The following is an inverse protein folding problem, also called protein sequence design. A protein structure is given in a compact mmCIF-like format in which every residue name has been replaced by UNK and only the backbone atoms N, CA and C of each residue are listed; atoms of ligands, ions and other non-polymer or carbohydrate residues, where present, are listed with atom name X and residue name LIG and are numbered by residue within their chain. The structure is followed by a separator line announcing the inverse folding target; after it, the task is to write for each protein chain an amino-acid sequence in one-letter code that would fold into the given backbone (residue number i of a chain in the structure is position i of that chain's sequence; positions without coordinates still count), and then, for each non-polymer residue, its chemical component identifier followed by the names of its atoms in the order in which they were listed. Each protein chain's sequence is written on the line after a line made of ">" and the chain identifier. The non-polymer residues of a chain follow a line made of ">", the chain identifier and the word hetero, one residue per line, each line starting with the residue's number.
data_IF_351953584724
#
_entry.id   IF_351953584724
#
_cell.length_a   1.000
_cell.length_b   1.000
_cell.length_c   1.000
_cell.angle_alpha   90.00
_cell.angle_beta   90.00
_cell.angle_gamma   90.00
#
_symmetry.space_group_name_H-M   'P 1'
#
loop_
_entity.id
_entity.type
_entity.pdbx_description
1 polymer ?
#
# COMPACT_ATOMS: atom_id res chain seq x y z
N UNK A 1 5.52 -22.35 -8.35
CA UNK A 1 5.70 -20.91 -7.94
C UNK A 1 4.03 -20.98 -7.45
N UNK A 2 3.71 -20.65 -6.42
CA UNK A 2 2.42 -20.19 -5.86
C UNK A 2 2.17 -18.80 -6.37
N UNK A 3 0.66 -18.59 -7.52
CA UNK A 3 0.83 -16.82 -7.57
C UNK A 3 0.54 -16.36 -6.28
N UNK A 4 1.50 -15.06 -6.13
CA UNK A 4 1.37 -14.06 -5.37
C UNK A 4 0.28 -13.24 -5.34
N UNK A 5 -0.46 -13.45 -4.82
CA UNK A 5 -1.54 -12.56 -5.03
C UNK A 5 -0.92 -10.71 -4.26
N UNK A 6 -1.08 -10.00 -5.10
CA UNK A 6 -1.55 -8.84 -4.74
C UNK A 6 -2.37 -8.27 -4.34
N UNK A 7 -2.04 -6.92 -3.35
CA UNK A 7 -3.19 -6.29 -3.16
C UNK A 7 -2.47 -4.46 -3.30
N UNK A 8 -3.46 -3.74 -3.84
CA UNK A 8 -3.92 -2.60 -3.50
C UNK A 8 -3.44 -2.09 -1.75
N UNK A 9 -3.11 -1.20 -1.57
CA UNK A 9 -3.39 -0.42 -0.44
C UNK A 9 -4.36 -0.44 0.37
N UNK A 10 -5.24 0.08 -0.33
CA UNK A 10 -6.89 0.61 -0.27
C UNK A 10 -7.64 -1.05 -0.08
N UNK A 11 -7.16 -1.91 -0.82
CA UNK A 11 -7.61 -3.08 -0.75
C UNK A 11 -7.31 -3.92 0.67
N UNK A 12 -5.94 -4.02 0.98
CA UNK A 12 -5.19 -3.96 1.78
C UNK A 12 -6.09 -3.21 3.56
N UNK A 13 -6.30 -2.21 3.01
CA UNK A 13 -7.39 -1.39 4.18
C UNK A 13 -8.21 -2.06 4.74
N UNK A 14 -9.18 -2.29 3.70
CA UNK A 14 -10.71 -2.70 3.70
C UNK A 14 -10.96 -4.11 3.90
N UNK A 15 -9.83 -5.16 3.74
CA UNK A 15 -9.87 -6.75 3.88
C UNK A 15 -9.63 -6.66 5.32
N UNK A 16 -9.29 -5.41 6.40
CA UNK A 16 -9.01 -5.13 7.72
C UNK A 16 -10.06 -4.26 8.42
N UNK A 17 -11.05 -4.06 7.53
CA UNK A 17 -12.69 -3.27 7.86
C UNK A 17 -11.73 -1.90 8.18
N UNK A 18 -10.76 -1.41 8.21
CA UNK A 18 -10.59 -0.33 9.04
C UNK A 18 -10.83 1.01 7.80
N UNK A 19 -11.11 2.24 8.52
CA UNK A 19 -11.53 3.37 7.62
C UNK A 19 -9.66 3.92 7.52
N UNK A 20 -9.78 5.08 6.21
CA UNK A 20 -8.63 5.91 6.45
C UNK A 20 -7.44 6.30 7.59
N UNK A 21 -8.75 6.61 8.18
CA UNK A 21 -8.14 7.81 9.26
C UNK A 21 -7.61 6.56 11.08
N UNK A 22 -8.76 5.46 10.92
CA UNK A 22 -8.08 4.65 11.81
C UNK A 22 -7.08 3.47 11.05
N UNK A 23 -6.95 3.40 10.01
CA UNK A 23 -5.91 2.96 9.57
C UNK A 23 -4.40 3.94 9.56
N UNK A 24 -4.66 4.90 9.69
CA UNK A 24 -3.52 6.26 9.77
C UNK A 24 -2.91 6.18 11.01
N UNK A 25 -4.16 6.50 11.81
CA UNK A 25 -3.53 6.08 13.33
C UNK A 25 -3.10 5.19 13.58
N UNK A 26 -3.25 3.83 13.20
CA UNK A 26 -2.52 2.63 13.41
C UNK A 26 -1.21 2.65 13.40
N UNK A 27 -0.69 3.44 11.93
CA UNK A 27 0.34 3.20 11.31
C UNK A 27 0.93 4.17 11.97
N UNK A 28 0.87 4.92 11.95
CA UNK A 28 1.55 6.25 12.87
C UNK A 28 1.75 7.33 12.08
N UNK A 29 0.71 7.70 11.34
CA UNK A 29 0.83 8.82 10.20
C UNK A 29 -0.61 9.73 9.75
N UNK A 30 -0.92 10.65 8.87
CA UNK A 30 -1.52 11.46 8.80
C UNK A 30 -2.66 10.47 7.90
N UNK A 31 -3.39 10.81 8.32
CA UNK A 31 -4.65 10.15 7.38
C UNK A 31 -4.92 10.76 5.63
N UNK A 32 -3.92 12.08 5.44
CA UNK A 32 -3.76 12.49 4.00
C UNK A 32 -2.63 11.27 3.85
N UNK A 33 -1.78 11.55 4.40
CA UNK A 33 -0.57 10.90 3.92
C UNK A 33 -0.83 9.68 3.22
N UNK A 34 -1.92 8.79 4.35
CA UNK A 34 -2.20 7.64 4.04
C UNK A 34 -3.08 7.37 1.96
N UNK A 35 -4.11 8.67 2.91
CA UNK A 35 -4.71 8.65 1.23
C UNK A 35 -3.95 8.99 -0.05
N UNK A 36 -2.47 9.58 0.10
CA UNK A 36 -1.51 9.45 -0.80
C UNK A 36 -0.64 8.32 -1.07
N UNK A 37 -0.70 7.55 -0.07
CA UNK A 37 0.14 6.32 -0.83
C UNK A 37 -1.32 5.55 -1.55
N UNK A 38 -2.67 5.46 -1.09
CA UNK A 38 -3.53 4.82 -1.80
C UNK A 38 -3.43 4.92 -2.78
N UNK A 39 -3.23 6.45 -3.49
CA UNK A 39 -3.67 7.02 -4.66
C UNK A 39 -2.40 7.03 -5.25
N UNK A 40 -1.17 6.78 -5.11
CA UNK A 40 0.26 6.20 -5.58
C UNK A 40 0.80 7.79 -5.42
N UNK A 41 0.72 9.30 -4.96
CA UNK A 41 0.73 10.31 -5.32
C UNK A 41 2.04 10.37 -4.20
N UNK A 42 2.36 9.34 -3.51
CA UNK A 42 3.92 9.86 -2.25
C UNK A 42 4.13 7.75 -2.00
N UNK A 43 4.94 7.68 -1.66
CA UNK A 43 5.55 6.57 -1.33
C UNK A 43 5.91 6.25 0.26
N UNK A 44 5.76 5.49 1.45
CA UNK A 44 6.24 5.37 2.77
C UNK A 44 7.49 5.29 2.43
N UNK A 45 8.15 5.77 3.92
CA UNK A 45 9.83 5.29 3.80
C UNK A 45 9.62 3.36 4.41
N UNK A 46 10.83 3.05 4.90
CA UNK A 46 11.05 1.91 5.53
C UNK A 46 10.49 1.82 7.07
N UNK A 47 10.50 2.52 7.90
CA UNK A 47 9.72 2.32 8.81
C UNK A 47 8.14 2.48 8.76
N UNK A 48 7.61 3.61 7.83
CA UNK A 48 6.14 3.66 7.84
C UNK A 48 5.93 2.48 6.64
N UNK A 49 6.66 1.44 6.14
CA UNK A 49 6.24 0.21 5.74
C UNK A 49 6.34 -0.65 6.60
N UNK A 50 7.12 -0.99 7.25
CA UNK A 50 7.26 -1.75 8.55
C UNK A 50 5.76 -1.54 9.23
N UNK A 51 5.43 -0.65 9.60
CA UNK A 51 4.06 -0.28 10.46
C UNK A 51 2.87 -0.87 9.80
N UNK A 52 3.37 -0.49 8.27
CA UNK A 52 1.76 -0.83 7.15
C UNK A 52 1.49 -2.46 7.30
N UNK A 53 3.16 -3.27 7.13
CA UNK A 53 3.14 -4.74 7.35
C UNK A 53 2.19 -5.58 8.38
N UNK A 54 2.66 -4.47 9.56
CA UNK A 54 2.51 -5.10 10.52
C UNK A 54 0.76 -4.49 10.69
N UNK A 55 -0.08 -3.72 10.48
CA UNK A 55 -1.56 -3.27 10.54
C UNK A 55 -2.30 -3.83 9.51
N UNK A 56 -1.65 -4.46 8.35
CA UNK A 56 -2.44 -4.84 7.67
C UNK A 56 -2.43 -6.51 7.67
N UNK A 57 -0.92 -7.16 8.01
CA UNK A 57 -0.65 -8.21 8.16
C UNK A 57 -0.06 -8.73 6.56
N UNK A 58 0.13 -8.16 5.69
CA UNK A 58 0.47 -7.92 4.44
C UNK A 58 1.92 -7.80 4.36
N UNK A 59 2.53 -8.86 4.07
CA UNK A 59 4.42 -8.42 3.79
C UNK A 59 3.92 -7.35 2.13
N UNK A 60 5.30 -6.43 2.80
CA UNK A 60 5.41 -5.32 1.14
C UNK A 60 5.43 -5.69 -0.17
N UNK A 61 6.09 -6.86 -0.52
CA UNK A 61 6.03 -7.65 -1.40
C UNK A 61 4.68 -8.03 -2.31
N UNK A 62 3.83 -8.08 -1.52
CA UNK A 62 2.20 -8.29 -1.83
C UNK A 62 1.37 -6.88 -1.77
N UNK A 63 2.20 -5.84 -1.20
CA UNK A 63 1.39 -4.50 -1.31
C UNK A 63 1.52 -3.82 -2.76
N UNK A 64 0.79 -3.29 -3.49
CA UNK A 64 1.17 -2.43 -4.58
C UNK A 64 1.12 -0.55 -4.18
N UNK A 65 1.60 -0.13 -4.49
CA UNK A 65 1.92 1.44 -4.52
C UNK A 65 1.74 2.30 -5.91
N UNK A 66 1.89 1.37 -6.56
CA UNK A 66 1.94 2.08 -8.12
C UNK A 66 0.92 1.96 -8.41
N UNK A 67 -0.26 2.72 -9.72
CA UNK A 67 -0.91 2.65 -10.63
C UNK A 67 -0.52 1.36 -11.58
N UNK A 68 -1.16 0.29 -11.68
CA UNK A 68 -0.99 -0.68 -12.84
C UNK A 68 -0.59 0.11 -14.14
N UNK A 69 -1.03 1.54 -14.21
CA UNK A 69 -1.12 1.97 -15.60
C UNK A 69 0.95 1.77 -16.29
N UNK A 70 1.88 2.02 -14.93
CA UNK A 70 3.17 2.13 -15.34
C UNK A 70 3.49 0.86 -16.38
N UNK A 71 3.02 -0.01 -16.93
CA UNK A 71 3.53 -0.89 -17.67
C UNK A 71 3.57 -0.72 -18.86
N UNK A 72 3.62 1.00 -19.29
CA UNK A 72 3.27 1.65 -20.74
C UNK A 72 4.94 2.13 -21.28
N UNK A 73 5.93 2.16 -20.22
CA UNK A 73 7.06 2.57 -20.76
C UNK A 73 8.58 1.39 -20.97
N UNK A 74 7.77 0.56 -20.08
CA UNK A 74 8.81 -0.50 -20.10
C UNK A 74 8.94 -1.20 -21.37
N UNK A 75 8.98 -1.56 -22.65
CA UNK A 75 9.23 -1.63 -23.77
C UNK A 75 10.42 -1.20 -24.11
N UNK A 76 11.58 -1.26 -23.27
CA UNK A 76 12.93 -1.45 -24.09
C UNK A 76 13.40 -2.57 -23.93
N UNK A 77 13.30 -3.77 -24.82
CA UNK A 77 13.93 -3.46 -26.07
C UNK A 77 13.11 -4.23 -27.28
#
# INVERSE_FOLDING_TARGET
>A
MKPKTRFTLKTAREIRHLTQEEAAKRIGISTDTLGNYERGKSYPDIPVLRNIEKVYGIPYEQLIFLPLDYDKTVNII
#
